data_IF_159731117831
#
_entry.id   IF_159731117831
#
_cell.length_a   1.000
_cell.length_b   1.000
_cell.length_c   1.000
_cell.angle_alpha   90.00
_cell.angle_beta   90.00
_cell.angle_gamma   90.00
#
_symmetry.space_group_name_H-M   'P 1'
#
loop_
_entity.id
_entity.type
_entity.pdbx_description
1 polymer ?
#
# COMPACT_ATOMS: atom_id res chain seq x y z
N UNK A 1 -17.22 -13.48 -4.39
CA UNK A 1 -17.57 -12.15 -4.95
C UNK A 1 -17.06 -12.86 -6.04
N UNK A 2 -17.62 -11.77 -7.04
CA UNK A 2 -18.15 -12.30 -8.42
C UNK A 2 -16.66 -11.02 -8.67
N UNK A 3 -16.31 -11.20 -10.62
CA UNK A 3 -15.76 -10.38 -11.06
C UNK A 3 -16.17 -9.27 -11.18
N UNK A 4 -15.71 -7.69 -10.62
CA UNK A 4 -16.46 -6.50 -10.96
C UNK A 4 -15.24 -5.24 -9.96
N UNK A 5 -15.93 -3.98 -10.57
CA UNK A 5 -15.45 -2.94 -9.94
C UNK A 5 -16.82 -2.53 -8.51
N UNK A 6 -16.01 -2.62 -6.98
CA UNK A 6 -16.88 -2.53 -6.04
C UNK A 6 -16.06 -1.38 -5.57
N UNK A 7 -17.04 -0.06 -5.21
CA UNK A 7 -16.70 0.98 -3.99
C UNK A 7 -17.31 0.65 -3.02
N UNK A 8 -16.76 0.91 -1.62
CA UNK A 8 -16.93 1.20 -0.53
C UNK A 8 -17.15 -0.63 0.24
N UNK A 9 -16.14 -1.64 0.08
CA UNK A 9 -15.85 -2.53 0.63
C UNK A 9 -15.16 -2.30 1.76
N UNK A 10 -15.25 -2.48 3.14
CA UNK A 10 -14.77 -2.33 4.41
C UNK A 10 -13.32 -2.76 3.91
N UNK A 11 -12.15 -2.30 4.63
CA UNK A 11 -10.84 -2.62 4.25
C UNK A 11 -10.91 -4.12 5.45
N UNK A 12 -11.14 -4.53 5.87
CA UNK A 12 -11.42 -5.77 6.91
C UNK A 12 -11.76 -6.81 5.65
N UNK A 13 -13.09 -6.39 5.07
CA UNK A 13 -13.54 -7.40 3.92
C UNK A 13 -12.44 -7.49 2.62
N UNK A 14 -12.16 -6.45 2.49
CA UNK A 14 -11.06 -6.86 1.40
C UNK A 14 -10.29 -7.58 1.31
N UNK A 15 -9.24 -7.44 2.64
CA UNK A 15 -8.20 -7.92 2.94
C UNK A 15 -8.68 -9.50 3.79
N UNK A 16 -9.55 -9.46 3.77
CA UNK A 16 -10.56 -11.34 4.21
C UNK A 16 -10.99 -11.94 2.88
N UNK A 17 -11.64 -11.18 2.10
CA UNK A 17 -12.13 -11.89 1.11
C UNK A 17 -11.50 -12.96 -0.08
N UNK A 18 -12.34 -13.09 -0.76
CA UNK A 18 -11.55 -14.28 -1.68
C UNK A 18 -10.43 -13.93 -2.67
N UNK A 19 -9.84 -14.28 -3.53
CA UNK A 19 -9.06 -13.76 -5.01
C UNK A 19 -7.75 -13.65 -4.41
N UNK A 20 -6.94 -13.55 -4.53
CA UNK A 20 -5.16 -13.56 -4.76
C UNK A 20 -5.41 -12.29 -4.99
N UNK A 21 -4.10 -11.09 -4.26
CA UNK A 21 -3.85 -10.10 -3.96
C UNK A 21 -2.14 -10.30 -4.18
N UNK A 22 -1.94 -8.96 -5.00
CA UNK A 22 -0.65 -8.40 -5.20
C UNK A 22 0.31 -8.91 -3.69
N UNK A 23 -0.23 -8.56 -2.64
CA UNK A 23 0.60 -9.20 -1.50
C UNK A 23 1.05 -10.59 -1.04
N UNK A 24 -0.17 -11.21 -1.90
CA UNK A 24 -0.50 -12.75 -1.69
C UNK A 24 0.51 -13.28 -2.44
N UNK A 25 0.68 -12.90 -3.54
CA UNK A 25 1.67 -13.01 -4.69
C UNK A 25 2.98 -12.67 -4.54
N UNK A 26 3.40 -11.82 -3.59
CA UNK A 26 4.66 -11.16 -2.91
C UNK A 26 5.10 -12.57 -1.95
N UNK A 27 3.65 -13.29 -1.44
CA UNK A 27 4.59 -14.64 -0.47
C UNK A 27 5.32 -15.66 -1.62
N UNK A 28 4.09 -15.83 -2.72
CA UNK A 28 4.07 -16.49 -3.40
C UNK A 28 5.85 -17.02 -4.10
N UNK A 29 5.96 -15.46 -4.41
CA UNK A 29 7.13 -15.46 -5.41
C UNK A 29 8.91 -15.70 -4.53
N UNK A 30 8.59 -15.42 -3.37
CA UNK A 30 9.68 -16.03 -2.22
C UNK A 30 9.54 -17.01 -1.88
N UNK A 31 8.18 -17.60 -1.74
CA UNK A 31 7.94 -19.29 -1.51
C UNK A 31 7.01 -19.36 -1.18
N UNK A 32 5.91 -20.24 -1.78
CA UNK A 32 4.81 -20.83 -1.88
C UNK A 32 4.18 -21.28 -0.56
N UNK A 33 4.95 -21.66 0.59
CA UNK A 33 4.48 -22.28 1.93
C UNK A 33 4.22 -20.86 2.68
N UNK A 34 4.83 -19.80 2.29
CA UNK A 34 4.88 -18.42 2.73
C UNK A 34 3.04 -17.78 2.56
N UNK A 35 2.53 -18.42 1.67
CA UNK A 35 1.14 -17.82 1.81
C UNK A 35 0.54 -18.42 2.51
N UNK A 36 0.74 -20.02 3.13
CA UNK A 36 0.09 -20.87 3.83
C UNK A 36 0.34 -20.14 5.72
N UNK A 37 1.43 -20.07 5.66
CA UNK A 37 1.80 -19.72 6.46
C UNK A 37 1.11 -17.97 7.28
N UNK A 38 1.63 -17.16 5.97
CA UNK A 38 0.49 -15.88 6.38
C UNK A 38 -1.05 -15.95 6.58
N UNK A 39 -1.71 -17.00 6.41
CA UNK A 39 -2.92 -17.57 6.59
C UNK A 39 -3.25 -17.87 7.91
N UNK A 40 -2.50 -18.96 8.19
CA UNK A 40 -2.26 -19.59 9.66
C UNK A 40 -1.60 -19.22 11.06
N UNK A 41 -0.95 -18.25 10.93
CA UNK A 41 0.43 -17.77 11.56
C UNK A 41 0.14 -17.21 12.59
N UNK A 42 -0.07 -17.30 14.08
CA UNK A 42 -0.80 -16.09 15.04
C UNK A 42 0.12 -15.04 14.87
N UNK A 43 -1.12 -13.95 14.91
CA UNK A 43 -0.62 -12.68 14.91
C UNK A 43 -0.27 -12.29 16.90
N UNK A 44 0.32 -11.18 16.75
CA UNK A 44 1.07 -10.61 17.81
C UNK A 44 0.41 -8.89 17.74
N UNK A 45 -0.90 -9.13 18.77
CA UNK A 45 -1.96 -8.36 18.63
C UNK A 45 -0.80 -6.76 19.61
N UNK A 46 -0.25 -6.94 20.12
CA UNK A 46 0.82 -5.65 21.00
C UNK A 46 1.32 -5.19 19.88
N UNK A 47 1.72 -5.67 18.91
CA UNK A 47 2.85 -5.18 18.09
C UNK A 47 2.39 -4.65 16.76
N UNK A 48 0.62 -4.79 16.82
CA UNK A 48 -0.34 -4.23 15.72
C UNK A 48 -0.05 -2.84 15.81
N UNK A 49 -0.12 -1.92 17.02
CA UNK A 49 -0.86 -1.37 17.76
C UNK A 49 0.24 -0.27 17.21
N UNK A 50 1.69 0.15 16.80
CA UNK A 50 2.61 1.18 16.52
C UNK A 50 2.26 1.96 15.16
N UNK A 51 2.19 2.85 15.38
CA UNK A 51 1.64 4.14 14.56
C UNK A 51 2.80 4.17 13.14
N UNK A 52 1.37 4.03 12.45
CA UNK A 52 2.01 3.90 10.79
C UNK A 52 1.73 5.15 10.02
N UNK A 53 2.87 5.56 10.14
CA UNK A 53 2.90 7.44 9.35
C UNK A 53 2.26 7.33 8.05
N UNK A 54 3.30 6.00 7.65
CA UNK A 54 2.35 5.64 6.23
C UNK A 54 1.07 5.92 6.13
N UNK A 55 0.56 5.00 6.44
CA UNK A 55 -0.89 4.68 6.25
C UNK A 55 -1.52 6.17 6.83
N UNK A 56 -1.47 6.72 8.20
CA UNK A 56 -2.02 8.03 8.68
C UNK A 56 -2.47 9.41 7.63
N UNK A 57 -1.05 9.31 6.64
CA UNK A 57 -0.46 9.98 5.69
C UNK A 57 -1.83 9.69 4.45
N UNK A 58 -1.57 8.37 3.98
CA UNK A 58 -2.65 7.99 2.86
C UNK A 58 -3.78 8.26 3.05
N UNK A 59 -4.54 7.78 4.49
CA UNK A 59 -5.89 8.08 4.93
C UNK A 59 -6.25 9.74 4.81
N UNK A 60 -5.24 10.75 5.60
CA UNK A 60 -5.26 11.66 5.22
C UNK A 60 -5.48 12.77 3.76
N UNK A 61 -4.73 11.81 2.88
CA UNK A 61 -4.93 12.45 1.05
C UNK A 61 -6.25 12.23 0.69
N UNK A 62 -6.44 10.96 0.67
CA UNK A 62 -7.58 9.92 -0.11
C UNK A 62 -8.38 9.75 0.78
N UNK A 63 -8.45 9.51 1.93
CA UNK A 63 -10.20 9.50 3.05
C UNK A 63 -10.15 10.20 3.77
N UNK A 64 -10.29 11.30 4.19
CA UNK A 64 -10.17 12.31 5.40
C UNK A 64 -10.80 12.33 6.55
N UNK A 65 -11.92 11.06 6.22
CA UNK A 65 -13.24 11.23 6.76
C UNK A 65 -13.00 9.93 7.68
N UNK A 66 -12.36 9.02 7.10
CA UNK A 66 -11.41 7.48 7.41
C UNK A 66 -10.20 8.04 8.65
N UNK A 67 -9.66 9.30 7.76
CA UNK A 67 -8.34 10.12 8.42
C UNK A 67 -8.84 10.50 10.34
N UNK A 68 -9.85 11.21 10.26
CA UNK A 68 -11.24 11.61 10.80
C UNK A 68 -11.33 11.13 12.43
N UNK A 69 -12.05 9.86 11.84
CA UNK A 69 -12.33 8.93 12.50
C UNK A 69 -11.67 7.21 12.97
N UNK A 70 -10.07 7.56 12.52
CA UNK A 70 -9.42 6.57 13.07
C UNK A 70 -8.55 7.60 13.89
N UNK A 71 -7.83 8.50 13.83
CA UNK A 71 -6.50 9.09 14.48
C UNK A 71 -7.18 10.48 14.93
N UNK A 72 -6.53 10.83 16.21
CA UNK A 72 -6.65 11.79 16.94
C UNK A 72 -5.44 12.63 17.65
N UNK A 73 -4.96 13.77 17.19
CA UNK A 73 -4.01 14.31 17.75
C UNK A 73 -3.90 14.57 19.10
N UNK A 74 -3.17 14.41 20.08
CA UNK A 74 -3.31 14.68 21.42
C UNK A 74 -2.79 16.68 21.73
N UNK A 75 -3.00 16.80 22.98
CA UNK A 75 -2.73 18.05 23.26
C UNK A 75 -1.41 18.54 23.02
N UNK A 76 -1.02 19.69 22.62
CA UNK A 76 0.65 20.16 22.63
C UNK A 76 0.74 20.93 23.43
N UNK A 77 0.19 21.56 24.23
CA UNK A 77 0.43 22.08 25.59
C UNK A 77 -0.04 21.26 26.81
N UNK A 78 0.58 19.93 27.11
CA UNK A 78 0.14 19.19 28.21
C UNK A 78 1.55 18.17 28.46
N UNK A 79 2.62 18.68 29.17
CA UNK A 79 3.98 18.22 29.54
C UNK A 79 3.21 16.82 30.63
N UNK A 80 3.59 15.50 29.50
CA UNK A 80 2.56 14.59 30.50
C UNK A 80 3.15 14.16 32.07
N UNK A 81 4.82 14.92 32.26
CA UNK A 81 4.83 14.94 33.68
C UNK A 81 4.38 15.91 34.86
N UNK A 82 3.45 16.62 34.14
CA UNK A 82 2.66 17.86 35.14
C UNK A 82 1.44 17.58 35.61
N UNK A 83 1.09 17.98 36.59
CA UNK A 83 -0.78 17.26 37.76
C UNK A 83 -1.56 17.94 36.05
N UNK A 84 -1.60 18.89 35.87
CA UNK A 84 -1.96 19.84 34.75
C UNK A 84 -2.44 20.01 33.14
N UNK A 85 -1.17 18.63 32.75
CA UNK A 85 -0.81 17.71 31.38
C UNK A 85 -1.22 16.44 31.96
N UNK A 86 -1.29 16.00 32.73
CA UNK A 86 -2.10 14.47 33.09
C UNK A 86 -3.72 14.81 32.73
N UNK A 87 -4.19 15.99 33.49
CA UNK A 87 -5.43 15.60 33.32
C UNK A 87 -5.97 16.21 32.30
N UNK A 88 -5.75 17.05 31.31
CA UNK A 88 -5.68 17.20 29.40
C UNK A 88 -5.50 15.60 29.19
N UNK A 89 -4.49 14.94 29.46
CA UNK A 89 -4.45 13.91 28.23
C UNK A 89 -5.47 13.05 28.84
N UNK A 90 -6.05 12.61 29.82
CA UNK A 90 -7.27 12.25 30.43
C UNK A 90 -8.36 12.79 29.93
N UNK A 91 -8.60 13.84 29.77
CA UNK A 91 -9.53 14.32 29.27
C UNK A 91 -9.82 13.97 28.07
N UNK A 92 -9.08 14.24 27.26
CA UNK A 92 -8.52 14.06 25.70
C UNK A 92 -8.54 12.88 25.41
N UNK A 93 -8.33 11.80 26.43
CA UNK A 93 -8.25 10.01 25.73
C UNK A 93 -9.78 9.85 26.35
N UNK A 94 -10.65 10.18 27.24
CA UNK A 94 -12.28 10.60 27.41
C UNK A 94 -12.96 10.65 26.58
N UNK A 95 -12.77 11.30 25.54
CA UNK A 95 -13.14 11.39 24.32
C UNK A 95 -12.95 10.78 22.97
N UNK A 96 -12.11 9.59 23.10
CA UNK A 96 -11.88 8.95 22.03
C UNK A 96 -12.71 7.10 22.17
N UNK A 97 -12.92 7.21 20.89
CA UNK A 97 -13.32 5.61 20.80
C UNK A 97 -12.51 4.89 19.80
N UNK A 98 -11.78 4.93 20.30
CA UNK A 98 -10.50 3.69 19.87
C UNK A 98 -10.06 4.00 18.91
N UNK A 99 -9.45 5.74 18.83
CA UNK A 99 -8.62 6.30 18.04
C UNK A 99 -7.45 5.92 18.37
N UNK A 100 -6.65 5.76 17.30
CA UNK A 100 -5.02 6.03 17.27
C UNK A 100 -4.58 7.24 18.09
N UNK A 101 -4.21 7.28 18.83
CA UNK A 101 -3.08 8.70 19.52
C UNK A 101 -1.91 8.79 18.45
N UNK A 102 -2.11 9.90 17.99
CA UNK A 102 -0.83 10.65 17.58
C UNK A 102 -0.47 11.76 18.70
N UNK A 103 1.02 11.81 18.48
CA UNK A 103 1.67 12.40 19.46
C UNK A 103 1.40 14.33 18.93
N UNK A 104 1.57 15.49 19.57
CA UNK A 104 1.87 16.71 18.74
C UNK A 104 2.88 17.08 17.47
N UNK A 105 3.68 16.33 17.40
CA UNK A 105 4.67 15.99 16.42
C UNK A 105 4.26 15.21 15.41
N UNK A 106 3.77 14.08 15.57
CA UNK A 106 3.28 13.45 14.39
C UNK A 106 2.25 13.91 13.93
N UNK A 107 1.31 14.52 14.44
CA UNK A 107 -0.18 14.89 14.21
C UNK A 107 0.47 16.35 13.34
N UNK A 108 1.40 17.09 13.66
CA UNK A 108 2.15 18.61 12.75
C UNK A 108 3.04 17.79 11.66
N UNK A 109 3.35 16.65 11.59
CA UNK A 109 4.59 15.97 10.29
C UNK A 109 3.49 15.19 9.42
N UNK A 110 2.66 14.08 9.54
CA UNK A 110 1.84 14.39 9.08
C UNK A 110 0.34 15.26 8.08
N UNK A 111 0.20 16.13 8.93
CA UNK A 111 -0.43 17.64 8.27
C UNK A 111 0.41 18.64 7.64
N UNK A 112 2.16 18.66 7.36
CA UNK A 112 2.59 19.24 6.38
C UNK A 112 3.61 18.32 5.97
N UNK A 113 3.41 17.07 5.63
CA UNK A 113 3.02 16.19 4.76
C UNK A 113 2.13 16.40 3.81
N UNK A 114 0.89 16.22 4.00
CA UNK A 114 -0.27 16.44 3.46
C UNK A 114 -0.45 18.02 2.76
N UNK A 115 0.21 19.01 2.92
CA UNK A 115 0.35 20.59 2.69
C UNK A 115 1.32 20.16 1.34
N UNK A 116 2.44 19.69 1.52
CA UNK A 116 3.41 19.38 0.88
C UNK A 116 2.88 18.56 -0.65
N UNK A 117 2.32 17.69 0.14
CA UNK A 117 1.36 16.96 -1.40
C UNK A 117 0.55 18.10 -2.25
N UNK A 118 -0.28 18.62 -1.37
CA UNK A 118 -0.83 19.62 -1.72
C UNK A 118 -0.78 21.35 -2.88
N UNK A 119 0.43 21.32 -2.21
CA UNK A 119 1.28 21.96 -2.61
C UNK A 119 1.98 21.99 -3.81
N UNK A 120 1.93 20.22 -4.65
CA UNK A 120 2.82 20.08 -5.71
C UNK A 120 1.63 20.33 -6.90
N UNK A 121 1.49 21.05 -8.14
CA UNK A 121 0.66 21.35 -8.85
C UNK A 121 -0.07 20.05 -9.75
N UNK A 122 0.60 19.00 -9.98
CA UNK A 122 -0.27 17.49 -10.66
C UNK A 122 -0.41 16.97 -9.67
N UNK A 123 0.22 16.52 -8.38
CA UNK A 123 -0.29 15.89 -7.09
C UNK A 123 -1.45 16.29 -6.09
N UNK A 124 -2.10 17.27 -6.04
CA UNK A 124 -3.28 17.76 -5.87
C UNK A 124 -4.17 17.63 -6.70
N UNK A 125 -3.72 17.75 -8.10
CA UNK A 125 -4.62 17.65 -9.43
C UNK A 125 -5.21 16.47 -9.47
N UNK A 126 -4.38 15.32 -8.89
CA UNK A 126 -4.68 13.92 -9.39
C UNK A 126 -5.48 13.30 -7.60
N UNK A 127 -5.58 14.16 -6.87
CA UNK A 127 -5.87 13.90 -5.76
C UNK A 127 -7.48 14.99 -5.59
N UNK A 128 -7.79 15.57 -6.19
CA UNK A 128 -8.58 16.94 -6.39
C UNK A 128 -9.73 16.12 -7.62
N UNK A 129 -9.29 15.45 -8.71
CA UNK A 129 -9.65 15.07 -9.65
C UNK A 129 -10.93 13.62 -9.24
N UNK A 130 -12.12 14.26 -10.10
CA UNK A 130 -13.07 13.20 -10.17
C UNK A 130 -12.82 11.83 -10.22
N UNK A 131 -13.07 10.77 -9.08
CA UNK A 131 -12.28 9.34 -9.46
C UNK A 131 -12.79 8.35 -7.78
N UNK A 132 -12.40 7.41 -7.64
CA UNK A 132 -12.95 6.61 -6.72
C UNK A 132 -11.89 5.94 -5.83
N UNK A 133 -11.55 6.72 -4.44
CA UNK A 133 -10.86 6.37 -3.86
C UNK A 133 -10.62 4.82 -3.20
N UNK A 134 -9.80 3.88 -2.42
CA UNK A 134 -9.57 2.78 -2.33
C UNK A 134 -11.36 1.56 -2.95
N UNK A 135 -11.51 1.68 -4.10
CA UNK A 135 -11.79 0.55 -5.20
C UNK A 135 -11.40 -0.10 -5.30
N UNK A 136 -12.46 -1.31 -5.24
CA UNK A 136 -11.76 -2.85 -4.89
C UNK A 136 -11.81 -3.38 -6.70
N UNK A 137 -10.91 -3.96 -7.55
CA UNK A 137 -11.13 -4.79 -8.93
C UNK A 137 -10.89 -6.12 -8.45
N UNK A 138 -11.70 -6.70 -8.96
CA UNK A 138 -11.98 -8.07 -9.23
C UNK A 138 -11.83 -9.07 -10.60
N UNK A 139 -11.17 -10.02 -11.06
CA UNK A 139 -11.15 -10.49 -12.16
C UNK A 139 -10.73 -11.59 -12.26
N UNK A 140 -11.32 -11.99 -13.24
CA UNK A 140 -10.88 -13.68 -13.07
C UNK A 140 -9.45 -13.71 -14.19
N UNK A 141 -8.08 -14.02 -14.15
CA UNK A 141 -6.74 -14.03 -14.77
C UNK A 141 -7.14 -14.97 -15.98
N UNK A 142 -7.19 -14.54 -17.22
CA UNK A 142 -7.82 -15.28 -17.93
C UNK A 142 -6.63 -16.28 -18.57
N UNK A 143 -5.85 -16.27 -17.97
CA UNK A 143 -4.61 -17.35 -18.24
C UNK A 143 -4.55 -19.01 -17.26
N UNK A 144 -4.73 -18.43 -16.24
CA UNK A 144 -4.88 -18.93 -15.03
C UNK A 144 -6.08 -19.58 -14.42
N UNK A 145 -7.39 -18.93 -14.94
CA UNK A 145 -8.49 -19.17 -14.52
C UNK A 145 -8.90 -18.64 -12.66
N UNK A 146 -7.71 -17.92 -12.21
CA UNK A 146 -7.34 -17.95 -11.21
C UNK A 146 -8.09 -16.54 -10.82
N UNK A 147 -9.17 -16.07 -9.45
CA UNK A 147 -9.70 -15.18 -9.27
C UNK A 147 -8.50 -14.41 -8.39
N UNK A 148 -8.44 -13.03 -9.23
CA UNK A 148 -7.78 -12.28 -8.69
C UNK A 148 -8.02 -10.70 -8.19
N UNK A 149 -7.76 -9.93 -7.21
CA UNK A 149 -8.12 -8.58 -6.72
C UNK A 149 -6.80 -7.70 -6.88
N UNK A 150 -7.52 -6.33 -6.97
CA UNK A 150 -6.75 -5.37 -6.43
C UNK A 150 -7.33 -4.20 -6.24
N UNK A 151 -6.65 -3.26 -5.11
CA UNK A 151 -7.63 -1.97 -4.43
C UNK A 151 -6.37 -0.95 -5.41
N UNK A 152 -6.39 -0.13 -5.93
CA UNK A 152 -5.70 0.94 -5.79
C UNK A 152 -6.28 2.10 -5.39
N UNK A 153 -5.06 2.96 -4.44
CA UNK A 153 -5.39 3.87 -3.74
C UNK A 153 -6.45 5.36 -4.38
N UNK A 154 -6.49 5.23 -5.57
CA UNK A 154 -7.81 5.38 -6.14
C UNK A 154 -7.28 5.57 -7.41
N UNK A 155 -8.58 5.11 -8.17
CA UNK A 155 -9.07 5.42 -9.30
C UNK A 155 -9.92 6.31 -10.46
N UNK A 156 -9.04 7.35 -12.03
CA UNK A 156 -9.76 8.28 -12.07
C UNK A 156 -10.08 7.30 -13.48
N UNK A 157 -11.36 7.51 -13.42
CA UNK A 157 -11.75 6.70 -15.03
C UNK A 157 -12.24 7.40 -16.13
N UNK A 158 -12.54 8.54 -15.62
CA UNK A 158 -12.55 9.75 -16.97
C UNK A 158 -11.14 10.25 -17.90
N UNK A 159 -9.62 9.36 -17.23
CA UNK A 159 -8.86 9.86 -17.83
C UNK A 159 -7.78 8.47 -17.77
N UNK A 160 -8.21 7.19 -17.28
CA UNK A 160 -7.94 5.75 -17.56
C UNK A 160 -6.77 5.85 -16.56
N UNK A 161 -6.47 6.90 -15.66
CA UNK A 161 -5.33 6.67 -14.56
C UNK A 161 -5.28 6.32 -13.46
N UNK A 162 -4.82 5.46 -12.49
CA UNK A 162 -4.56 4.73 -11.51
C UNK A 162 -4.09 5.54 -10.54
N UNK A 163 -3.76 5.82 -9.50
CA UNK A 163 -3.05 6.26 -8.51
C UNK A 163 -2.31 5.28 -7.23
N UNK A 164 -1.49 5.55 -6.94
CA UNK A 164 -1.02 4.90 -5.59
C UNK A 164 -0.11 5.88 -4.56
N UNK A 165 -0.11 6.17 -3.69
CA UNK A 165 0.40 6.75 -2.64
C UNK A 165 1.85 5.91 -2.06
N UNK A 166 2.36 6.49 -1.90
CA UNK A 166 3.68 5.65 -1.49
C UNK A 166 4.43 7.22 -0.63
N UNK A 167 4.89 6.37 0.46
CA UNK A 167 5.49 7.41 1.61
C UNK A 167 7.26 6.45 1.55
N UNK A 168 8.06 7.46 1.84
CA UNK A 168 9.37 7.45 1.90
C UNK A 168 10.14 8.02 3.09
N UNK A 169 11.02 7.37 3.39
CA UNK A 169 12.48 8.10 4.70
C UNK A 169 13.53 8.91 3.48
N UNK A 170 13.45 7.89 2.27
CA UNK A 170 15.06 9.02 1.45
C UNK A 170 14.06 8.63 -0.10
N UNK A 171 14.37 10.01 -0.60
CA UNK A 171 13.32 10.23 -1.53
C UNK A 171 14.38 9.97 -3.01
N UNK A 172 15.93 9.99 -3.04
CA UNK A 172 16.88 9.49 -3.94
C UNK A 172 17.04 7.96 -3.76
N UNK A 173 16.68 7.18 -2.90
CA UNK A 173 16.89 5.36 -2.37
C UNK A 173 15.23 5.07 -2.93
N UNK A 174 14.37 5.80 -3.36
CA UNK A 174 13.39 5.06 -3.75
C UNK A 174 13.13 4.63 -5.41
N UNK A 175 13.54 5.73 -5.92
CA UNK A 175 14.43 5.24 -7.36
C UNK A 175 14.69 4.03 -7.40
N UNK A 176 15.57 3.18 -6.73
CA UNK A 176 16.04 1.97 -6.31
C UNK A 176 15.04 0.89 -6.06
N UNK A 177 14.70 1.60 -4.57
CA UNK A 177 13.64 0.32 -3.89
C UNK A 177 12.81 0.25 -4.40
N UNK A 178 11.82 0.66 -5.15
CA UNK A 178 10.92 0.76 -6.28
C UNK A 178 10.56 -0.77 -6.61
N UNK A 179 11.94 -1.27 -6.83
CA UNK A 179 12.01 -2.76 -7.48
C UNK A 179 12.20 -3.61 -6.59
N UNK A 180 12.93 -3.56 -4.79
CA UNK A 180 12.67 -4.20 -4.00
C UNK A 180 11.77 -4.44 -3.37
N UNK A 181 10.95 -3.18 -3.40
CA UNK A 181 9.48 -3.36 -2.90
C UNK A 181 8.37 -4.45 -3.75
N UNK A 182 8.44 -4.89 -5.15
CA UNK A 182 8.28 -4.83 -5.90
C UNK A 182 6.90 -3.83 -6.69
N UNK A 183 7.05 -3.21 -6.63
CA UNK A 183 5.85 -2.03 -7.34
C UNK A 183 6.12 -1.92 -9.03
N UNK A 184 7.09 -2.87 -9.68
CA UNK A 184 6.78 -2.96 -10.41
C UNK A 184 5.85 -4.22 -11.45
N UNK A 185 5.99 -5.29 -9.85
CA UNK A 185 4.51 -5.94 -10.10
C UNK A 185 3.12 -4.97 -9.98
N UNK A 186 2.91 -4.63 -9.08
CA UNK A 186 2.13 -3.70 -8.28
C UNK A 186 1.48 -2.85 -9.85
N UNK A 187 2.55 -2.01 -10.15
CA UNK A 187 1.78 -1.54 -11.35
C UNK A 187 0.95 -2.63 -12.82
N UNK A 188 1.98 -3.53 -12.99
CA UNK A 188 1.36 -4.80 -14.02
C UNK A 188 0.37 -5.44 -13.81
N UNK A 189 0.00 -5.92 -12.29
CA UNK A 189 -1.03 -6.67 -11.67
C UNK A 189 -2.28 -5.31 -11.98
N UNK A 190 -2.21 -4.29 -11.33
CA UNK A 190 -3.25 -3.17 -11.42
C UNK A 190 -3.89 -3.30 -12.44
N UNK A 191 -2.74 -2.57 -13.32
CA UNK A 191 -3.02 -1.90 -15.21
C UNK A 191 -3.74 -3.48 -15.64
N UNK A 192 -3.70 -4.32 -15.43
CA UNK A 192 -3.80 -5.42 -15.92
C UNK A 192 -5.27 -6.01 -15.58
N UNK A 193 -6.13 -6.09 -14.08
CA UNK A 193 -6.84 -5.88 -13.77
C UNK A 193 -8.18 -4.80 -13.84
N UNK A 194 -7.29 -3.17 -14.09
CA UNK A 194 -8.04 -2.41 -14.70
C UNK A 194 -8.65 -2.80 -15.91
N UNK A 195 -7.60 -3.44 -16.83
CA UNK A 195 -8.12 -3.40 -18.29
C UNK A 195 -9.07 -4.65 -18.74
N UNK A 196 -8.95 -5.55 -17.72
CA UNK A 196 -9.92 -7.04 -18.04
C UNK A 196 -11.55 -6.17 -16.91
N UNK A 197 -11.40 -5.12 -16.54
CA UNK A 197 -12.56 -4.37 -15.69
C UNK A 197 -13.33 -3.30 -17.11
N UNK A 198 -12.29 -2.80 -17.12
CA UNK A 198 -12.68 -1.49 -18.21
C UNK A 198 -12.89 -1.23 -19.50
N UNK A 199 -12.01 -2.84 -19.80
CA UNK A 199 -11.56 -3.32 -21.03
C UNK A 199 -10.85 -2.16 -22.09
N UNK A 200 -10.12 -1.49 -21.50
CA UNK A 200 -8.88 -0.71 -22.25
C UNK A 200 -7.71 -0.98 -20.94
N UNK A 201 -6.41 -0.46 -21.42
CA UNK A 201 -5.28 -0.33 -20.75
C UNK A 201 -5.01 1.11 -20.35
N UNK A 202 -5.43 1.20 -19.20
CA UNK A 202 -5.24 2.08 -18.13
C UNK A 202 -3.63 3.59 -18.90
N UNK A 203 -4.28 4.79 -19.17
CA UNK A 203 -3.36 5.77 -19.75
C UNK A 203 -2.37 6.10 -18.63
N UNK A 204 -2.39 5.39 -17.84
CA UNK A 204 -0.96 5.68 -16.57
C UNK A 204 -1.79 4.55 -15.59
N UNK A 205 -0.26 4.73 -14.26
CA UNK A 205 -0.36 4.29 -13.18
C UNK A 205 0.59 4.93 -12.52
N UNK A 206 0.44 6.12 -11.68
CA UNK A 206 1.24 7.10 -10.67
C UNK A 206 1.66 6.83 -9.15
N UNK A 207 2.69 6.64 -9.38
CA UNK A 207 3.23 6.45 -7.90
C UNK A 207 3.57 8.26 -7.32
N UNK A 208 2.31 8.31 -6.40
CA UNK A 208 2.65 9.75 -5.72
C UNK A 208 3.42 9.58 -4.32
N UNK A 209 4.41 10.18 -4.38
CA UNK A 209 5.57 9.79 -3.68
C UNK A 209 6.04 10.63 -2.46
N UNK A 210 5.61 10.27 -1.46
CA UNK A 210 5.79 11.59 -0.71
C UNK A 210 6.75 11.35 0.45
N UNK A 211 8.07 12.24 0.89
CA UNK A 211 8.96 12.00 2.10
C UNK A 211 8.74 12.28 3.45
N UNK A 212 8.82 11.01 4.44
CA UNK A 212 8.54 10.99 5.72
C UNK A 212 10.01 12.40 6.10
N UNK A 213 11.10 12.67 5.71
CA UNK A 213 12.07 12.90 6.07
C UNK A 213 12.29 14.47 5.00
N UNK A 214 12.69 15.80 5.85
CA UNK A 214 12.77 17.10 5.36
C UNK A 214 13.70 17.28 4.58
N UNK A 215 13.49 17.78 3.56
CA UNK A 215 14.41 18.45 2.77
C UNK A 215 14.36 19.65 2.45
N UNK A 216 15.69 20.61 2.69
CA UNK A 216 15.48 22.29 3.09
C UNK A 216 14.05 22.66 3.33
N UNK A 217 13.71 22.33 4.49
CA UNK A 217 12.70 22.62 5.24
C UNK A 217 10.94 22.53 4.61
N UNK A 218 10.76 21.47 4.00
CA UNK A 218 9.90 20.85 3.02
C UNK A 218 10.00 19.40 3.39
N UNK A 219 8.85 18.48 2.88
CA UNK A 219 8.89 17.09 2.98
C UNK A 219 8.50 17.40 1.43
N UNK A 220 9.13 16.46 0.40
CA UNK A 220 9.74 16.33 -0.82
C UNK A 220 8.36 16.08 -1.13
N UNK A 221 7.99 15.88 -2.59
CA UNK A 221 6.20 15.02 -3.29
C UNK A 221 7.32 15.31 -4.58
N UNK A 222 7.39 13.94 -5.32
CA UNK A 222 7.63 13.28 -6.66
C UNK A 222 6.49 12.24 -6.90
N UNK A 223 6.26 12.41 -8.38
CA UNK A 223 5.37 11.58 -8.89
C UNK A 223 6.14 10.67 -10.25
N UNK A 224 6.38 9.22 -10.18
CA UNK A 224 6.43 8.59 -10.99
C UNK A 224 5.85 7.62 -12.06
N UNK A 225 6.01 7.14 -12.86
CA UNK A 225 5.50 5.93 -13.89
C UNK A 225 6.07 5.01 -14.10
N UNK A 226 6.31 3.90 -14.10
CA UNK A 226 7.18 3.03 -14.77
C UNK A 226 7.00 3.23 -16.16
N UNK A 227 8.38 2.79 -16.57
CA UNK A 227 8.80 2.69 -18.35
C UNK A 227 8.07 1.30 -18.80
N UNK A 228 7.56 1.19 -19.85
CA UNK A 228 7.07 -0.39 -20.94
C UNK A 228 8.12 -1.16 -20.46
N UNK A 229 9.27 -1.17 -20.27
CA UNK A 229 10.41 -2.50 -19.77
C UNK A 229 9.57 -2.79 -18.71
N UNK A 230 10.21 -1.53 -17.77
CA UNK A 230 9.76 -2.36 -16.66
C UNK A 230 8.30 -2.57 -15.53
N UNK A 231 7.11 -2.26 -16.80
CA UNK A 231 5.78 -3.03 -16.47
C UNK A 231 5.96 -4.33 -17.39
N UNK A 232 6.74 -4.38 -18.28
CA UNK A 232 6.45 -5.92 -19.01
C UNK A 232 7.26 -6.47 -18.02
N UNK A 233 8.56 -6.61 -17.86
CA UNK A 233 9.24 -7.24 -16.60
C UNK A 233 8.14 -7.69 -14.95
N UNK A 234 7.56 -6.65 -14.56
CA UNK A 234 6.39 -6.89 -13.68
C UNK A 234 5.37 -7.91 -14.13
N UNK A 235 4.87 -7.55 -14.82
CA UNK A 235 3.56 -8.61 -16.18
C UNK A 235 4.50 -10.21 -15.54
N UNK A 236 5.33 -10.57 -16.32
CA UNK A 236 6.09 -11.49 -16.49
C UNK A 236 6.26 -12.10 -15.16
N UNK A 237 6.91 -11.09 -14.23
CA UNK A 237 7.10 -12.27 -12.61
C UNK A 237 5.56 -12.33 -12.37
N UNK A 238 4.18 -11.47 -12.31
CA UNK A 238 3.62 -11.90 -11.79
C UNK A 238 3.00 -13.15 -12.38
N UNK A 239 2.88 -13.03 -13.32
CA UNK A 239 2.22 -14.54 -14.23
C UNK A 239 2.81 -15.58 -13.50
N UNK A 240 4.42 -15.43 -13.56
CA UNK A 240 4.94 -16.79 -13.16
C UNK A 240 4.68 -17.03 -11.33
N UNK A 241 3.88 -16.17 -10.74
CA UNK A 241 3.94 -15.97 -9.70
C UNK A 241 2.18 -16.60 -9.11
N UNK A 242 1.56 -16.51 -10.50
CA UNK A 242 -0.23 -16.87 -10.76
C UNK A 242 0.03 -18.17 -11.21
N UNK A 243 1.03 -18.50 -12.09
CA UNK A 243 1.25 -20.13 -12.66
C UNK A 243 1.54 -20.85 -11.24
N UNK A 244 2.33 -20.45 -10.59
CA UNK A 244 2.88 -21.30 -9.34
C UNK A 244 1.73 -21.37 -8.23
N UNK A 245 0.95 -19.94 -8.19
CA UNK A 245 -0.18 -20.20 -7.17
C UNK A 245 -1.69 -21.19 -7.82
N UNK A 246 -1.68 -21.05 -8.85
CA UNK A 246 -2.68 -21.88 -9.73
C UNK A 246 -2.36 -23.15 -9.52
N UNK A 247 -0.79 -23.42 -9.76
CA UNK A 247 -0.34 -25.07 -9.34
C UNK A 247 -0.66 -25.63 -7.64
N UNK A 248 -0.05 -25.03 -6.61
CA UNK A 248 -0.36 -25.21 -5.48
C UNK A 248 -1.74 -25.23 -5.07
N UNK A 249 -2.45 -24.97 -5.71
CA UNK A 249 -4.35 -24.65 -5.07
C UNK A 249 -5.00 -25.97 -5.95
N UNK A 250 -4.06 -26.79 -7.19
CA UNK A 250 -4.85 -27.79 -7.91
C UNK A 250 -4.52 -29.26 -7.45
N UNK A 251 -2.72 -29.03 -6.96
CA UNK A 251 -2.48 -30.26 -6.47
C UNK A 251 -2.58 -30.06 -4.89
N UNK A 252 -2.71 -28.80 -4.01
CA UNK A 252 -2.42 -29.17 -2.72
C UNK A 252 -1.12 -28.65 -1.97
N UNK A 253 -0.18 -28.91 -2.70
CA UNK A 253 1.31 -29.19 -2.38
C UNK A 253 1.41 -27.32 -2.52
N UNK A 254 2.44 -26.76 -1.25
CA UNK A 254 2.94 -25.62 -0.66
C UNK A 254 4.70 -26.14 -0.65
N UNK A 255 5.30 -26.55 -1.67
CA UNK A 255 6.74 -25.98 -0.90
C UNK A 255 7.20 -25.33 -0.47
N UNK A 256 8.17 -25.45 0.59
CA UNK A 256 8.68 -24.53 1.64
C UNK A 256 10.12 -24.62 2.14
N UNK A 257 10.78 -25.48 1.61
CA UNK A 257 12.24 -25.68 1.87
C UNK A 257 12.90 -25.18 0.82
N UNK A 258 13.81 -24.55 1.18
CA UNK A 258 14.91 -23.45 0.05
C UNK A 258 15.90 -23.58 -0.13
N UNK A 259 16.92 -23.67 -1.03
CA UNK A 259 17.91 -24.46 -1.03
C UNK A 259 18.86 -23.13 -0.95
N UNK A 260 19.94 -22.87 0.06
CA UNK A 260 20.70 -21.36 0.50
C UNK A 260 22.28 -22.13 -0.44
N UNK A 261 22.52 -20.57 -1.23
CA UNK A 261 23.94 -20.80 -2.05
C UNK A 261 24.60 -20.07 -1.36
N UNK A 262 25.74 -20.07 -1.48
CA UNK A 262 27.14 -19.39 -1.62
C UNK A 262 26.55 -18.18 -1.86
N UNK A 263 26.71 -17.33 -1.30
CA UNK A 263 26.86 -15.95 -1.98
C UNK A 263 27.99 -15.29 -3.14
N UNK A 264 27.84 -14.26 -3.84
CA UNK A 264 28.74 -14.07 -5.48
C UNK A 264 29.79 -13.87 -4.97
N UNK A 265 30.21 -13.01 -4.03
CA UNK A 265 31.56 -12.69 -3.10
C UNK A 265 32.21 -14.05 -2.27
N UNK A 266 31.60 -14.99 -1.87
CA UNK A 266 32.05 -16.40 -1.05
C UNK A 266 32.64 -17.07 -2.26
N UNK A 267 31.35 -16.98 -3.55
CA UNK A 267 32.26 -18.25 -4.78
C UNK A 267 33.56 -17.87 -5.27
N UNK A 268 33.67 -16.52 -5.10
CA UNK A 268 34.82 -16.08 -6.14
C UNK A 268 36.09 -16.08 -4.97
N UNK A 269 36.48 -17.00 -4.23
CA UNK A 269 37.24 -16.71 -3.07
C UNK A 269 37.50 -18.13 -3.04
N UNK A 270 37.24 -19.41 -3.53
CA UNK A 270 36.78 -20.60 -3.72
C UNK A 270 38.19 -20.50 -5.44
#
# INVERSE_FOLDING_TARGET
MNPGYYTGIPNADYHSGPGVSKSQLDLIDKCPALFQWGKAAPEDDEKKSALNIGDATHAFLLEPERYAAEYATGPADAPRNTKAGKEKWEAFEATLTGQTILTPDEGRKIALMRESVIAHPQARWLLEAQGDAEASIYWNDPEHDVLCRCRPDKVIPGMGWILDVKTTADMKKFEKSFYDYRYHVQDSFYSDGYANHFGEDPQGFIFLVVSTSIECGKYPVRLFVLDAEGKAVGRDTYNRNLSTYADCMRTGEWSGIETLSLPYWAKERL
#
